data_IF_134403951226
#
_entry.id   IF_134403951226
#
_cell.length_a   1.000
_cell.length_b   1.000
_cell.length_c   1.000
_cell.angle_alpha   90.00
_cell.angle_beta   90.00
_cell.angle_gamma   90.00
#
_symmetry.space_group_name_H-M   'P 1'
#
loop_
_entity.id
_entity.type
_entity.pdbx_description
1 polymer ?
#
# COMPACT_ATOMS: atom_id res chain seq x y z
N UNK A 1 18.60 43.40 -22.31
CA UNK A 1 19.32 42.21 -21.78
C UNK A 1 19.07 42.03 -19.96
N UNK A 2 18.04 41.31 -19.22
CA UNK A 2 17.64 41.25 -18.07
C UNK A 2 18.43 40.17 -17.39
N UNK A 3 19.35 39.79 -16.86
CA UNK A 3 20.18 38.45 -16.15
C UNK A 3 19.01 37.98 -14.99
N UNK A 4 18.69 36.97 -14.88
CA UNK A 4 18.03 35.88 -14.30
C UNK A 4 18.20 36.24 -12.51
N UNK A 5 17.52 36.55 -12.01
CA UNK A 5 17.54 36.34 -10.37
C UNK A 5 17.19 35.12 -9.95
N UNK A 6 18.33 34.00 -9.04
CA UNK A 6 19.05 33.09 -9.03
C UNK A 6 18.23 32.95 -7.40
N UNK A 7 17.11 32.55 -6.90
CA UNK A 7 16.55 32.71 -5.36
C UNK A 7 16.81 31.15 -5.30
N UNK A 8 17.96 30.74 -4.61
CA UNK A 8 17.94 29.55 -4.00
C UNK A 8 17.10 29.42 -2.47
N UNK A 9 15.95 28.63 -2.67
CA UNK A 9 15.81 28.36 -1.29
C UNK A 9 15.57 26.84 -1.12
N UNK A 10 15.94 26.78 0.17
CA UNK A 10 16.30 25.23 0.85
C UNK A 10 15.31 24.68 0.86
N UNK A 11 15.33 22.82 0.54
CA UNK A 11 14.34 21.99 0.73
C UNK A 11 14.03 21.94 2.29
N UNK A 12 12.63 22.22 2.59
CA UNK A 12 12.61 21.58 3.73
C UNK A 12 11.13 21.10 3.69
N UNK A 13 11.32 19.83 4.91
CA UNK A 13 10.43 19.09 5.60
C UNK A 13 9.20 18.55 4.05
N UNK A 14 9.18 17.44 4.00
CA UNK A 14 8.29 16.38 3.60
C UNK A 14 6.87 16.38 4.72
N UNK A 15 5.91 16.99 4.70
CA UNK A 15 4.79 17.16 5.70
C UNK A 15 4.17 15.79 5.08
N UNK A 16 4.32 14.84 5.80
CA UNK A 16 3.44 13.72 5.80
C UNK A 16 1.93 14.79 6.32
N UNK A 17 0.86 14.43 5.43
CA UNK A 17 -0.37 14.68 5.89
C UNK A 17 -1.24 15.08 4.28
N UNK A 18 -1.47 13.95 3.60
CA UNK A 18 -2.75 14.29 2.74
C UNK A 18 -3.97 13.79 3.21
N UNK A 19 -5.16 14.82 3.42
CA UNK A 19 -6.15 14.53 4.01
C UNK A 19 -7.02 13.83 2.54
N UNK A 20 -7.89 12.79 3.27
CA UNK A 20 -8.57 11.86 2.07
C UNK A 20 -9.78 11.99 1.13
N UNK A 21 -9.31 12.11 -0.02
CA UNK A 21 -9.84 12.11 -1.29
C UNK A 21 -10.46 11.03 -1.49
N UNK A 22 -11.59 10.39 -1.23
CA UNK A 22 -13.03 10.24 -1.83
C UNK A 22 -12.76 8.24 -2.50
N UNK A 23 -11.75 7.77 -2.21
CA UNK A 23 -11.75 6.42 -2.70
C UNK A 23 -11.66 5.40 -1.77
N UNK A 24 -11.84 5.63 -0.78
CA UNK A 24 -12.36 4.23 0.34
C UNK A 24 -13.29 3.38 0.15
N UNK A 25 -13.43 3.02 -1.00
CA UNK A 25 -14.13 2.10 -1.99
C UNK A 25 -13.51 0.52 -2.79
N UNK A 26 -12.95 0.51 -1.61
CA UNK A 26 -12.82 -1.21 -1.48
C UNK A 26 -13.04 -2.19 0.15
N UNK A 27 -14.84 -1.67 0.18
CA UNK A 27 -15.35 -2.24 1.06
C UNK A 27 -15.41 -1.46 2.79
N UNK A 28 -15.57 -0.35 2.08
CA UNK A 28 -15.34 0.52 4.22
C UNK A 28 -14.91 0.28 4.95
N UNK A 29 -14.17 -0.60 4.83
CA UNK A 29 -13.08 -1.01 6.01
C UNK A 29 -12.14 -0.08 6.18
N UNK A 30 -11.25 0.56 7.52
CA UNK A 30 -10.50 1.68 7.95
C UNK A 30 -9.44 0.98 6.87
N UNK A 31 -8.27 1.43 6.26
CA UNK A 31 -7.25 1.17 5.76
C UNK A 31 -6.56 2.03 6.55
N UNK A 32 -5.20 1.36 7.15
CA UNK A 32 -3.73 2.19 8.12
C UNK A 32 -2.60 1.66 7.06
N UNK A 33 -1.95 2.81 7.16
CA UNK A 33 -0.38 2.87 6.89
C UNK A 33 0.33 1.74 6.89
N UNK A 34 0.78 1.26 6.17
CA UNK A 34 1.33 0.11 6.23
C UNK A 34 2.45 -0.43 5.45
N UNK A 35 3.97 0.50 5.46
CA UNK A 35 5.05 -0.14 4.79
C UNK A 35 6.02 -1.05 4.66
N UNK A 36 5.73 -2.08 3.78
CA UNK A 36 6.86 -3.20 3.92
C UNK A 36 7.01 -4.05 2.52
N UNK A 37 8.16 -4.54 2.50
CA UNK A 37 8.47 -4.93 1.45
C UNK A 37 7.77 -6.44 1.23
N UNK A 38 7.75 -6.75 0.01
CA UNK A 38 6.64 -8.03 0.31
C UNK A 38 7.86 -8.68 -1.29
N UNK A 39 7.05 -9.83 -1.70
CA UNK A 39 7.40 -10.82 -2.68
C UNK A 39 5.99 -10.87 -3.21
N UNK A 40 5.32 -10.73 -4.68
CA UNK A 40 4.62 -11.04 -5.40
C UNK A 40 4.30 -11.74 -6.15
N UNK A 41 3.97 -13.32 -6.17
CA UNK A 41 3.83 -14.12 -7.15
C UNK A 41 2.82 -14.02 -8.14
N UNK A 42 2.87 -14.30 -9.39
CA UNK A 42 1.78 -14.44 -10.08
C UNK A 42 1.63 -15.05 -10.57
N UNK A 43 0.17 -16.31 -11.16
CA UNK A 43 -0.52 -16.21 -11.58
C UNK A 43 0.15 -17.29 -12.27
N UNK A 44 0.63 -16.59 -13.64
CA UNK A 44 1.13 -16.79 -14.72
C UNK A 44 2.44 -17.46 -14.60
N UNK A 45 3.00 -17.24 -13.75
CA UNK A 45 4.63 -17.37 -12.96
C UNK A 45 5.15 -16.13 -13.17
N UNK A 46 6.29 -16.21 -12.27
CA UNK A 46 7.05 -15.23 -12.07
C UNK A 46 6.50 -14.46 -10.34
N UNK A 47 8.14 -14.19 -9.86
CA UNK A 47 7.39 -13.13 -8.81
C UNK A 47 8.57 -11.83 -8.84
N UNK A 48 7.88 -10.75 -7.99
CA UNK A 48 8.54 -9.73 -7.56
C UNK A 48 8.42 -9.13 -6.41
N UNK A 49 9.77 -8.28 -6.45
CA UNK A 49 10.21 -7.71 -4.83
C UNK A 49 9.36 -6.36 -5.12
N UNK A 50 8.74 -5.63 -4.35
CA UNK A 50 7.46 -4.85 -4.54
C UNK A 50 7.29 -4.57 -2.59
N UNK A 51 6.44 -3.43 -2.96
CA UNK A 51 6.16 -2.72 -1.29
C UNK A 51 4.61 -2.68 -1.05
N UNK A 52 4.38 -3.15 -0.02
CA UNK A 52 3.12 -2.89 0.13
C UNK A 52 3.08 -1.38 1.52
N UNK A 53 1.74 -0.52 0.75
CA UNK A 53 2.24 1.22 1.23
C UNK A 53 0.72 0.96 2.38
N UNK A 54 -0.18 0.58 2.20
CA UNK A 54 -1.44 0.49 3.39
C UNK A 54 -2.30 -1.19 3.11
N UNK A 55 -2.67 -1.23 4.46
CA UNK A 55 -3.25 -2.48 4.21
C UNK A 55 -4.72 -2.37 5.32
N UNK A 56 -6.23 -3.17 5.02
CA UNK A 56 -6.89 -3.44 6.03
C UNK A 56 -7.18 -5.13 5.63
N UNK A 57 -8.16 -5.80 6.73
CA UNK A 57 -8.55 -7.14 6.13
C UNK A 57 -9.52 -7.40 5.02
N UNK A 58 -9.67 -6.16 3.94
CA UNK A 58 -10.15 -6.40 2.84
C UNK A 58 -9.19 -6.32 1.42
N UNK A 59 -8.05 -5.78 1.98
CA UNK A 59 -6.79 -5.77 0.69
C UNK A 59 -5.65 -4.98 1.34
N UNK A 60 -4.92 -5.02 0.18
CA UNK A 60 -3.69 -4.46 0.64
C UNK A 60 -3.82 -3.45 -0.51
N UNK A 61 -2.43 -1.85 -0.77
CA UNK A 61 -2.24 -1.47 -1.88
C UNK A 61 -0.79 -2.03 -2.18
N UNK A 62 -0.10 -2.12 -3.41
CA UNK A 62 0.95 -2.58 -3.65
C UNK A 62 1.69 -1.60 -4.20
N UNK A 63 2.56 -1.01 -4.28
CA UNK A 63 3.44 -0.23 -5.39
C UNK A 63 4.34 -1.02 -5.99
N UNK A 64 3.96 -0.84 -7.51
CA UNK A 64 5.08 -1.85 -8.41
C UNK A 64 4.65 -0.44 -9.79
N UNK A 65 5.62 -0.44 -10.10
CA UNK A 65 6.02 0.68 -11.55
C UNK A 65 4.96 -0.57 -12.87
N UNK A 66 5.60 -1.70 -12.90
CA UNK A 66 5.09 -2.75 -13.79
C UNK A 66 3.79 -3.03 -13.91
N UNK A 67 2.26 -2.68 -13.91
CA UNK A 67 1.54 -3.13 -13.74
C UNK A 67 0.75 -4.39 -13.76
N UNK A 68 0.15 -5.30 -13.46
CA UNK A 68 -0.54 -6.42 -13.48
C UNK A 68 -1.94 -6.43 -14.25
N UNK A 69 -2.72 -7.22 -14.84
CA UNK A 69 -3.69 -7.24 -15.54
C UNK A 69 -4.97 -7.22 -14.40
N UNK A 70 -5.69 -6.56 -14.75
CA UNK A 70 -7.03 -6.24 -13.70
C UNK A 70 -7.43 -7.97 -13.57
N UNK A 71 -8.19 -8.36 -12.46
CA UNK A 71 -8.42 -9.65 -12.08
C UNK A 71 -7.65 -10.81 -12.08
N UNK A 72 -6.49 -10.54 -11.99
CA UNK A 72 -5.23 -11.50 -12.25
C UNK A 72 -5.11 -11.98 -10.67
N UNK A 73 -4.71 -13.34 -10.97
CA UNK A 73 -4.54 -14.17 -8.98
C UNK A 73 -3.07 -13.41 -8.88
N UNK A 74 -3.49 -12.87 -7.62
CA UNK A 74 -1.77 -13.12 -6.65
C UNK A 74 -1.78 -13.20 -5.69
N UNK A 75 -0.25 -13.88 -5.03
CA UNK A 75 0.19 -13.99 -3.71
C UNK A 75 1.19 -12.66 -3.25
N UNK A 76 0.91 -12.30 -2.18
CA UNK A 76 1.62 -11.53 -1.69
C UNK A 76 2.36 -12.12 -0.08
N UNK A 77 3.90 -12.08 -0.44
CA UNK A 77 4.40 -12.57 0.75
C UNK A 77 5.54 -11.83 1.64
N UNK A 78 4.94 -11.31 2.78
CA UNK A 78 5.86 -10.15 3.49
C UNK A 78 5.90 -10.66 5.25
N UNK A 79 7.13 -10.12 6.06
CA UNK A 79 7.20 -10.24 7.28
C UNK A 79 6.11 -9.42 7.92
N UNK A 80 5.69 -10.11 9.16
CA UNK A 80 5.74 -8.79 10.41
C UNK A 80 6.82 -8.27 11.09
N UNK A 81 6.58 -7.20 11.92
CA UNK A 81 7.94 -6.31 12.19
C UNK A 81 8.43 -7.23 13.20
N UNK A 82 7.72 -7.25 13.99
CA UNK A 82 8.03 -7.97 15.59
C UNK A 82 7.86 -9.70 15.47
N UNK A 83 7.14 -10.23 14.84
CA UNK A 83 7.53 -11.75 14.78
C UNK A 83 8.47 -12.63 14.03
N UNK A 84 8.89 -11.56 12.64
CA UNK A 84 9.13 -12.50 11.80
C UNK A 84 8.87 -13.00 11.35
N UNK A 85 7.35 -13.66 11.31
CA UNK A 85 6.55 -14.15 10.66
C UNK A 85 6.37 -14.07 9.50
N UNK A 86 6.38 -15.18 8.27
CA UNK A 86 5.76 -14.59 7.06
C UNK A 86 4.36 -15.05 7.17
N UNK A 87 3.69 -13.95 6.46
CA UNK A 87 2.36 -13.70 5.94
C UNK A 87 2.32 -13.98 4.07
N UNK A 88 1.20 -15.01 3.95
CA UNK A 88 0.92 -15.29 2.35
C UNK A 88 -0.50 -14.94 2.60
N UNK A 89 -0.77 -14.21 1.87
CA UNK A 89 -2.06 -13.68 1.66
C UNK A 89 -2.13 -13.63 -0.30
N UNK A 90 -3.45 -14.26 -0.66
CA UNK A 90 -3.90 -14.62 -1.92
C UNK A 90 -5.16 -13.64 -2.07
N UNK A 91 -5.22 -12.91 -3.19
CA UNK A 91 -5.88 -12.29 -3.55
C UNK A 91 -6.00 -11.88 -5.24
N UNK A 92 -6.62 -10.76 -5.58
CA UNK A 92 -7.21 -10.37 -6.93
C UNK A 92 -6.47 -9.24 -7.67
N UNK A 93 -6.12 -8.34 -8.21
CA UNK A 93 -5.53 -7.47 -8.56
C UNK A 93 -7.53 -6.91 -9.32
N UNK A 94 -7.64 -6.20 -7.94
CA UNK A 94 -8.98 -4.94 -7.89
C UNK A 94 -8.75 -4.20 -8.81
N UNK A 95 -7.94 -2.81 -8.97
CA UNK A 95 -7.61 -2.12 -9.70
C UNK A 95 -6.34 -1.90 -10.33
N UNK A 96 -5.71 -0.97 -10.79
CA UNK A 96 -4.42 -0.16 -10.78
C UNK A 96 -4.55 1.23 -10.92
N UNK A 97 -3.48 1.42 -10.63
CA UNK A 97 -3.05 3.01 -10.78
C UNK A 97 -1.66 2.80 -11.40
N UNK A 98 -1.36 3.26 -12.82
CA UNK A 98 -0.51 3.50 -13.44
C UNK A 98 0.23 4.53 -13.05
N UNK A 99 1.46 5.25 -13.70
CA UNK A 99 2.30 6.28 -13.45
C UNK A 99 1.52 7.33 -14.23
N UNK A 100 1.04 8.70 -13.70
CA UNK A 100 0.51 9.76 -14.49
C UNK A 100 1.97 10.68 -14.37
N UNK A 101 1.97 11.36 -15.25
CA UNK A 101 2.40 12.44 -15.71
C UNK A 101 2.63 13.82 -14.70
N UNK A 102 1.16 13.69 -14.26
CA UNK A 102 1.29 14.89 -13.34
C UNK A 102 -0.10 13.99 -12.38
N UNK A 103 0.51 13.63 -11.23
CA UNK A 103 0.59 13.01 -10.27
C UNK A 103 -1.06 13.44 -9.46
N UNK A 104 -2.24 13.42 -9.12
CA UNK A 104 -3.31 14.41 -8.44
C UNK A 104 -3.41 13.52 -7.66
N UNK A 105 -2.78 12.34 -6.93
CA UNK A 105 -2.97 11.65 -5.65
C UNK A 105 -1.64 11.32 -5.10
N UNK A 106 -1.67 11.18 -3.72
CA UNK A 106 -0.43 10.81 -3.01
C UNK A 106 0.56 9.44 -3.15
N UNK A 107 -0.59 8.58 -3.79
CA UNK A 107 0.36 6.80 -4.24
C UNK A 107 1.12 6.49 -4.98
N UNK A 108 2.08 6.17 -4.86
CA UNK A 108 2.82 5.90 -6.03
C UNK A 108 2.41 4.76 -6.74
N UNK A 109 3.02 4.54 -8.26
CA UNK A 109 2.42 3.77 -9.03
C UNK A 109 2.40 2.40 -8.88
N UNK A 110 1.50 1.81 -8.59
CA UNK A 110 0.71 0.24 -7.92
C UNK A 110 -0.75 -0.30 -8.59
N UNK A 111 -1.04 -0.85 -7.58
CA UNK A 111 -2.44 -1.65 -7.76
C UNK A 111 -3.37 -2.13 -6.24
N UNK A 112 -4.23 -1.96 -6.67
CA UNK A 112 -5.14 -2.30 -5.30
C UNK A 112 -5.46 -3.98 -5.58
N UNK A 113 -4.72 -5.13 -3.98
CA UNK A 113 -4.95 -6.13 -4.64
C UNK A 113 -6.38 -6.68 -3.36
N UNK A 114 -7.10 -7.30 -3.44
CA UNK A 114 -8.59 -7.41 -3.22
C UNK A 114 -8.38 -8.72 -2.35
N UNK A 115 -8.71 -9.15 -1.22
CA UNK A 115 -7.78 -10.49 -0.79
C UNK A 115 -9.15 -11.54 -0.49
N UNK A 116 -8.65 -13.05 -0.98
CA UNK A 116 -9.56 -13.92 -0.60
C UNK A 116 -9.27 -14.93 0.17
N UNK A 117 -10.00 -15.46 -0.07
CA UNK A 117 -9.81 -16.57 0.88
C UNK A 117 -9.23 -16.69 2.24
N UNK A 118 -8.96 -15.52 2.70
CA UNK A 118 -8.67 -15.69 4.46
C UNK A 118 -8.61 -16.15 5.63
N UNK A 119 -7.68 -17.38 5.62
CA UNK A 119 -8.00 -17.80 6.90
C UNK A 119 -8.14 -17.19 8.08
N UNK A 120 -8.85 -17.41 9.11
CA UNK A 120 -9.39 -16.87 10.18
C UNK A 120 -7.57 -16.23 11.47
N UNK A 121 -6.94 -17.12 11.05
CA UNK A 121 -5.13 -16.64 11.35
C UNK A 121 -4.74 -15.79 11.08
N UNK A 122 -4.73 -15.37 9.65
CA UNK A 122 -4.30 -14.27 8.75
C UNK A 122 -5.48 -13.08 9.14
N UNK A 123 -6.66 -13.48 8.76
CA UNK A 123 -7.61 -12.57 9.35
C UNK A 123 -7.27 -11.98 10.55
N UNK A 124 -7.28 -12.40 11.49
CA UNK A 124 -6.71 -11.83 13.00
C UNK A 124 -6.01 -11.65 12.86
N UNK A 125 -4.43 -11.74 12.46
CA UNK A 125 -3.29 -11.20 12.10
C UNK A 125 -3.31 -9.85 11.85
N UNK A 126 -3.92 -9.46 10.60
CA UNK A 126 -4.27 -8.24 9.87
C UNK A 126 -4.88 -7.61 10.74
N UNK A 127 -6.11 -7.84 11.42
CA UNK A 127 -6.72 -7.17 12.46
C UNK A 127 -5.97 -6.04 13.24
N UNK A 128 -5.02 -7.16 13.75
CA UNK A 128 -3.91 -6.67 15.13
C UNK A 128 -3.18 -5.56 14.32
N UNK A 129 -2.59 -6.19 13.04
CA UNK A 129 -1.80 -4.54 12.65
C UNK A 129 -2.66 -3.29 12.67
N UNK A 130 -4.13 -3.52 12.71
CA UNK A 130 -5.08 -2.12 12.47
C UNK A 130 -5.32 -1.76 13.51
N UNK A 131 -5.28 -2.54 14.41
CA UNK A 131 -5.71 -1.85 15.54
C UNK A 131 -4.45 -1.45 16.66
N UNK A 132 -3.54 -2.28 16.46
CA UNK A 132 -1.98 -1.49 16.86
C UNK A 132 -1.67 -0.23 16.17
N UNK A 133 -1.73 -0.11 14.48
CA UNK A 133 -1.80 1.31 14.04
C UNK A 133 -2.89 2.25 15.17
N UNK A 134 -4.22 2.41 15.60
CA UNK A 134 -5.08 2.89 15.70
C UNK A 134 -4.89 3.24 17.15
N UNK A 135 -4.36 2.13 18.16
CA UNK A 135 -3.46 2.26 19.61
C UNK A 135 -2.23 3.33 19.68
N UNK A 136 -1.48 3.64 18.76
CA UNK A 136 -0.35 4.11 18.24
C UNK A 136 -0.53 5.71 17.96
N UNK A 137 -1.70 5.81 17.26
CA UNK A 137 -2.19 6.99 16.56
C UNK A 137 -3.20 7.89 17.73
N UNK A 138 -4.19 6.98 18.77
CA UNK A 138 -4.73 8.11 19.70
C UNK A 138 -3.56 7.82 21.33
N UNK A 139 -2.39 7.51 21.29
CA UNK A 139 -1.59 8.20 22.51
C UNK A 139 -0.41 9.44 21.74
N UNK A 140 -0.79 9.85 20.45
CA UNK A 140 -0.19 10.98 20.24
C UNK A 140 -0.73 12.14 20.38
N UNK A 141 -1.74 12.28 20.85
CA UNK A 141 -2.79 13.34 21.07
C UNK A 141 -3.17 13.52 22.86
#
# INVERSE_FOLDING_TARGET
MPGHETRRRRLAHAKMMAPPSAERRAGGALRVPFVRRCQVDFEEGGSVSAFIVNINVLGAYVALDEMPRLGQRVVCHFRLPETEQELTLEGVVAWTNPRQQHPVHSLPPGFGVGFRGLSDENRLRIEAIVREYLMRQSRGH
#
